data_IF_187203953713
#
_entry.id   IF_187203953713
#
_cell.length_a   1.000
_cell.length_b   1.000
_cell.length_c   1.000
_cell.angle_alpha   90.00
_cell.angle_beta   90.00
_cell.angle_gamma   90.00
#
_symmetry.space_group_name_H-M   'P 1'
#
loop_
_entity.id
_entity.type
_entity.pdbx_description
1 polymer ?
#
# COMPACT_ATOMS: atom_id res chain seq x y z
N UNK A 1 -20.71 -8.18 -13.81
CA UNK A 1 -19.55 -7.97 -13.01
C UNK A 1 -19.47 -6.59 -12.67
N UNK A 2 -18.66 -6.15 -11.01
CA UNK A 2 -18.45 -5.14 -11.27
C UNK A 2 -17.11 -4.62 -11.43
N UNK A 3 -17.01 -3.31 -12.27
CA UNK A 3 -16.19 -3.00 -13.01
C UNK A 3 -14.77 -2.59 -12.56
N UNK A 4 -14.74 -2.57 -10.93
CA UNK A 4 -13.97 -2.22 -9.56
C UNK A 4 -13.43 -3.94 -9.34
N UNK A 5 -13.63 -5.15 -9.77
CA UNK A 5 -13.39 -6.32 -9.50
C UNK A 5 -12.72 -6.74 -10.29
N UNK A 6 -11.46 -7.17 -10.06
CA UNK A 6 -10.23 -7.49 -11.30
C UNK A 6 -9.95 -9.04 -10.28
N UNK A 7 -10.23 -10.55 -11.77
CA UNK A 7 -9.88 -11.89 -11.28
C UNK A 7 -8.50 -11.85 -11.72
N UNK A 8 -7.82 -12.35 -10.32
CA UNK A 8 -6.29 -12.41 -10.30
C UNK A 8 -5.95 -13.71 -10.11
N UNK A 9 -5.61 -14.64 -10.12
CA UNK A 9 -5.03 -15.78 -10.27
C UNK A 9 -4.19 -16.00 -9.02
N UNK A 10 -4.13 -17.14 -8.10
CA UNK A 10 -3.02 -17.22 -7.28
C UNK A 10 -1.80 -17.01 -7.81
N UNK A 11 -1.63 -17.71 -8.99
CA UNK A 11 0.02 -17.44 -9.61
C UNK A 11 0.25 -16.14 -9.64
N UNK A 12 -0.67 -15.65 -10.29
CA UNK A 12 -0.13 -13.76 -10.32
C UNK A 12 0.07 -13.62 -9.01
N UNK A 13 -0.43 -14.15 -7.79
CA UNK A 13 -0.74 -12.66 -6.30
C UNK A 13 0.92 -13.64 -6.07
N UNK A 14 0.92 -14.75 -6.30
CA UNK A 14 1.91 -15.27 -5.60
C UNK A 14 3.82 -14.89 -6.52
N UNK A 15 3.91 -14.68 -7.37
CA UNK A 15 4.64 -14.00 -8.56
C UNK A 15 4.59 -12.35 -8.03
N UNK A 16 3.68 -11.92 -7.76
CA UNK A 16 3.93 -10.32 -7.24
C UNK A 16 4.72 -9.95 -5.69
N UNK A 17 4.17 -11.33 -4.75
CA UNK A 17 4.63 -11.40 -3.82
C UNK A 17 6.17 -11.75 -3.83
N UNK A 18 6.64 -12.85 -4.85
CA UNK A 18 8.20 -12.97 -4.56
C UNK A 18 8.95 -11.72 -5.18
N UNK A 19 8.26 -10.93 -6.19
CA UNK A 19 8.71 -9.50 -6.78
C UNK A 19 8.75 -8.78 -5.57
N UNK A 20 8.05 -8.57 -4.47
CA UNK A 20 8.07 -7.57 -3.30
C UNK A 20 9.13 -7.95 -2.64
N UNK A 21 9.32 -9.36 -2.31
CA UNK A 21 10.76 -9.54 -1.68
C UNK A 21 11.55 -9.24 -2.15
N UNK A 22 12.14 -9.70 -3.58
CA UNK A 22 13.14 -9.09 -4.45
C UNK A 22 12.94 -7.11 -3.86
N UNK A 23 12.41 -6.71 -4.15
CA UNK A 23 12.60 -5.61 -4.24
C UNK A 23 12.76 -5.08 -3.30
N UNK A 24 12.36 -5.63 -1.52
CA UNK A 24 12.96 -5.12 -0.22
C UNK A 24 14.01 -5.00 -0.22
N UNK A 25 14.33 -6.40 -0.83
CA UNK A 25 16.42 -6.20 -0.78
C UNK A 25 17.05 -5.17 -1.09
N UNK A 26 16.38 -4.26 -2.32
CA UNK A 26 16.76 -3.17 -2.99
C UNK A 26 17.41 -1.72 -2.15
N UNK A 27 18.63 -1.28 -2.81
CA UNK A 27 19.19 0.42 -2.31
C UNK A 27 18.14 1.29 -2.59
N UNK A 28 17.07 1.11 -3.52
CA UNK A 28 16.11 1.81 -4.00
C UNK A 28 14.86 1.65 -2.61
N UNK A 29 14.12 0.97 -2.24
CA UNK A 29 13.62 0.82 -1.59
C UNK A 29 14.20 0.85 -0.29
N UNK A 30 15.63 0.30 0.58
CA UNK A 30 16.10 1.03 1.77
C UNK A 30 16.04 2.57 1.87
N UNK A 31 16.71 3.10 0.72
CA UNK A 31 16.46 4.44 0.99
C UNK A 31 14.84 4.74 1.30
N UNK A 32 14.10 4.43 0.02
CA UNK A 32 12.87 5.33 0.43
C UNK A 32 12.27 4.55 1.97
N UNK A 33 12.35 3.93 2.61
CA UNK A 33 11.71 3.52 3.82
C UNK A 33 13.02 4.34 4.90
N UNK A 34 14.12 4.74 4.73
CA UNK A 34 14.89 5.35 5.41
C UNK A 34 14.68 6.74 5.41
N UNK A 35 13.90 7.04 4.82
CA UNK A 35 12.88 8.90 5.16
C UNK A 35 12.27 8.62 6.15
N UNK A 36 11.53 7.70 6.48
CA UNK A 36 10.93 7.96 7.85
C UNK A 36 9.05 8.06 7.73
N UNK A 37 8.81 8.26 6.74
CA UNK A 37 7.63 8.90 6.49
C UNK A 37 6.68 7.90 5.48
N UNK A 38 5.24 8.00 6.74
CA UNK A 38 4.46 7.07 6.02
C UNK A 38 3.30 7.53 4.63
N UNK A 39 3.87 7.39 4.00
CA UNK A 39 3.05 7.65 2.18
C UNK A 39 1.50 7.95 2.41
N UNK A 40 0.92 7.16 3.49
CA UNK A 40 -0.57 7.60 3.28
C UNK A 40 -0.98 8.53 3.88
N UNK A 41 -0.40 8.68 5.47
CA UNK A 41 -0.94 9.58 6.58
C UNK A 41 0.23 10.58 6.61
N UNK A 42 1.24 10.48 6.26
CA UNK A 42 2.77 11.75 6.63
C UNK A 42 3.05 11.71 7.79
N UNK A 43 2.55 10.92 8.39
CA UNK A 43 3.27 10.40 9.64
C UNK A 43 4.70 10.47 9.61
N UNK A 44 6.10 10.64 10.37
CA UNK A 44 6.98 10.18 10.67
C UNK A 44 6.94 9.40 11.98
N UNK A 45 7.66 8.19 11.59
CA UNK A 45 8.01 6.67 12.02
C UNK A 45 9.32 6.34 11.88
N UNK A 46 9.83 5.77 12.92
CA UNK A 46 11.49 4.69 12.97
C UNK A 46 11.16 3.74 11.44
N UNK A 47 12.22 4.27 10.51
CA UNK A 47 11.99 3.71 9.57
C UNK A 47 11.66 1.54 9.37
N UNK A 48 12.22 1.31 10.70
CA UNK A 48 11.97 -0.16 11.18
C UNK A 48 10.30 -0.42 10.67
N UNK A 49 9.50 0.10 11.43
CA UNK A 49 8.02 0.33 11.57
C UNK A 49 7.36 0.26 10.23
N UNK A 50 8.16 0.57 9.15
CA UNK A 50 7.54 0.72 8.03
C UNK A 50 7.62 -0.16 7.31
N UNK A 51 6.13 -0.81 6.60
CA UNK A 51 6.09 -1.83 5.75
C UNK A 51 6.26 -1.41 4.51
N UNK A 52 6.45 -2.41 3.45
CA UNK A 52 6.23 -2.05 2.14
C UNK A 52 4.43 -2.57 2.03
N UNK A 53 3.69 -1.31 0.95
CA UNK A 53 2.27 -1.55 0.50
C UNK A 53 2.20 -1.14 -0.76
N UNK A 54 1.40 -2.03 -0.99
CA UNK A 54 0.83 -1.12 -2.72
C UNK A 54 -0.28 -0.82 -3.17
N UNK A 55 0.12 0.53 -3.54
CA UNK A 55 -1.03 1.05 -3.45
C UNK A 55 -2.21 0.95 -4.63
N UNK A 56 -2.25 0.22 -5.36
CA UNK A 56 -3.05 -0.57 -6.59
C UNK A 56 -2.77 -2.12 -5.35
N UNK A 57 -3.67 -2.71 -4.86
CA UNK A 57 -3.28 -3.80 -4.57
C UNK A 57 -3.55 -5.11 -5.19
N UNK A 58 -2.50 -6.01 -4.56
CA UNK A 58 -2.02 -7.52 -5.65
C UNK A 58 -3.17 -7.86 -6.17
N UNK A 59 -4.29 -8.25 -4.61
CA UNK A 59 -5.27 -8.79 -5.43
C UNK A 59 -6.65 -7.97 -5.73
N UNK A 60 -6.07 -7.16 -6.57
CA UNK A 60 -7.37 -5.74 -6.94
C UNK A 60 -6.46 -5.23 -8.43
N UNK A 61 -5.35 -6.49 -9.02
CA UNK A 61 -4.62 -6.18 -10.24
C UNK A 61 -3.28 -5.18 -10.34
N UNK A 62 -3.38 -4.64 -8.62
CA UNK A 62 -1.85 -3.85 -8.98
C UNK A 62 -0.42 -5.07 -9.15
N UNK A 63 0.37 -4.45 -9.86
CA UNK A 63 2.06 -5.17 -9.42
C UNK A 63 2.99 -4.63 -8.65
N UNK A 64 3.74 -5.57 -8.67
CA UNK A 64 4.97 -4.75 -8.02
C UNK A 64 6.50 -4.12 -8.60
N UNK A 65 6.12 -2.58 -8.66
CA UNK A 65 7.25 -1.93 -9.88
C UNK A 65 7.37 -0.78 -8.43
N UNK A 66 8.25 -0.21 -8.77
CA UNK A 66 8.77 1.26 -7.93
C UNK A 66 7.70 2.31 -8.32
N UNK A 67 7.10 2.53 -8.56
CA UNK A 67 5.64 3.35 -8.86
C UNK A 67 4.59 2.77 -8.35
N UNK A 68 4.30 1.49 -7.74
CA UNK A 68 3.18 0.92 -7.20
C UNK A 68 3.67 0.65 -5.87
N UNK A 69 4.43 0.89 -5.43
CA UNK A 69 4.97 0.32 -3.69
C UNK A 69 5.71 1.34 -3.18
N UNK A 70 5.20 1.66 -1.93
CA UNK A 70 5.33 2.55 -0.98
C UNK A 70 5.41 2.62 0.41
N UNK A 71 6.31 2.91 1.05
CA UNK A 71 6.56 2.89 2.93
C UNK A 71 5.14 3.46 3.38
N UNK A 72 4.88 2.30 4.30
CA UNK A 72 3.13 2.71 5.04
C UNK A 72 3.68 2.30 6.65
N UNK A 73 2.56 2.75 7.32
CA UNK A 73 2.79 2.81 8.97
C UNK A 73 1.64 1.14 9.06
N UNK A 74 1.89 0.73 10.24
CA UNK A 74 0.98 -0.50 10.60
C UNK A 74 -0.23 0.13 10.30
N UNK A 75 -0.60 1.17 11.31
CA UNK A 75 -1.81 1.44 10.95
C UNK A 75 -2.53 1.87 9.77
N UNK A 76 -1.92 2.61 8.87
CA UNK A 76 -2.38 2.45 7.54
C UNK A 76 -2.79 1.28 7.08
N UNK A 77 -1.82 0.95 6.77
CA UNK A 77 -1.35 -0.78 6.11
C UNK A 77 -2.76 -1.43 6.50
N UNK A 78 -3.21 -1.66 7.86
CA UNK A 78 -4.32 -2.59 8.28
C UNK A 78 -5.19 -2.04 7.86
N UNK A 79 -5.92 -0.61 7.65
CA UNK A 79 -6.99 0.31 7.64
C UNK A 79 -6.62 0.00 6.33
N UNK A 80 -5.99 0.57 5.22
CA UNK A 80 -6.16 0.59 3.76
C UNK A 80 -6.23 -1.09 3.37
N UNK A 81 -5.82 -2.08 3.67
CA UNK A 81 -5.70 -3.10 3.34
C UNK A 81 -5.75 -3.54 1.96
N UNK A 82 -7.03 -3.99 0.96
CA UNK A 82 -7.08 -4.08 -0.38
C UNK A 82 -7.88 -2.94 -0.70
N UNK A 83 -7.75 -1.67 -0.59
CA UNK A 83 -8.65 -0.23 -0.85
C UNK A 83 -8.10 0.37 -2.46
N UNK A 84 -8.93 0.71 -3.44
CA UNK A 84 -7.85 1.02 -3.95
C UNK A 84 -7.95 2.77 -3.71
N UNK A 85 -6.54 3.31 -4.12
CA UNK A 85 -6.46 4.70 -3.81
C UNK A 85 -7.96 5.62 -3.82
N UNK A 86 -8.95 5.20 -5.09
CA UNK A 86 -10.14 5.81 -4.39
C UNK A 86 -10.97 5.99 -3.59
N UNK A 87 -11.13 4.34 -3.26
CA UNK A 87 -11.90 4.13 -1.68
C UNK A 87 -11.12 4.25 -0.45
N UNK A 88 -9.86 4.65 -0.83
CA UNK A 88 -9.19 5.01 0.35
C UNK A 88 -9.58 6.79 0.75
N UNK A 89 -9.17 7.45 -0.45
CA UNK A 89 -9.47 8.55 -0.25
C UNK A 89 -11.14 8.85 0.28
N UNK A 90 -12.35 8.04 -0.27
CA UNK A 90 -13.60 8.15 0.59
C UNK A 90 -13.59 7.64 1.84
N UNK A 91 -12.71 7.24 2.22
CA UNK A 91 -12.66 6.53 3.57
C UNK A 91 -12.24 7.42 4.47
N UNK A 92 -11.27 8.56 4.17
CA UNK A 92 -10.26 9.56 4.41
C UNK A 92 -11.48 10.44 4.81
N UNK A 93 -12.39 10.99 3.50
CA UNK A 93 -13.19 11.76 3.89
C UNK A 93 -14.71 11.62 4.60
N UNK A 94 -14.54 10.18 4.46
CA UNK A 94 -16.03 9.85 5.89
C UNK A 94 -15.36 10.06 7.26
N UNK A 95 -14.01 9.85 7.44
CA UNK A 95 -14.00 9.89 8.52
C UNK A 95 -13.62 11.71 9.28
N UNK A 96 -13.58 12.23 8.29
CA UNK A 96 -13.33 13.69 8.08
C UNK A 96 -14.96 14.47 8.76
N UNK A 97 -15.56 13.89 7.64
CA UNK A 97 -16.72 14.20 8.30
C UNK A 97 -17.37 13.83 9.52
N UNK A 98 -17.13 12.48 9.72
CA UNK A 98 -17.94 11.87 11.22
C UNK A 98 -16.83 12.74 12.30
N UNK A 99 -15.77 13.12 12.25
CA UNK A 99 -15.45 13.64 13.12
C UNK A 99 -15.76 14.91 13.85
N UNK A 100 -16.34 16.08 12.62
CA UNK A 100 -16.97 17.00 12.76
C UNK A 100 -18.62 17.32 13.41
N UNK A 101 -19.04 16.04 13.36
CA UNK A 101 -20.49 16.25 14.57
C UNK A 101 -19.98 15.80 16.20
#
# INVERSE_FOLDING_TARGET
>A
MDPFIISVTEEEIKKEKLKAQELRKTQWWKRKRAEGVCYFCGTKVPPKELTMEHVVPIIRGGTTSKGNVVPACKECNSKKKYLLPIEWDEYLQKLDRDSRN
#
